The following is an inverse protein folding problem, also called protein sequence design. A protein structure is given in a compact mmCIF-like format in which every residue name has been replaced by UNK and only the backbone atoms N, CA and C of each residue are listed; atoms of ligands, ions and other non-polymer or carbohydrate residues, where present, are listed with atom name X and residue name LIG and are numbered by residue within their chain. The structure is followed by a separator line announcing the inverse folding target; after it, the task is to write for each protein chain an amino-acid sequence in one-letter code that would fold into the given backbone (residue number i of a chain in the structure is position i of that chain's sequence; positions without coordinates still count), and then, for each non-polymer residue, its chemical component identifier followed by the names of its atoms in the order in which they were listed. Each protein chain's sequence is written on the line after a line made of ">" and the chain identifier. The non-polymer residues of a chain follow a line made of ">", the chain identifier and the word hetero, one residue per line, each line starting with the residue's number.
data_IF_074538383082
#
_entry.id   IF_074538383082
#
_cell.length_a   1.000
_cell.length_b   1.000
_cell.length_c   1.000
_cell.angle_alpha   90.00
_cell.angle_beta   90.00
_cell.angle_gamma   90.00
#
_symmetry.space_group_name_H-M   'P 1'
#
loop_
_entity.id
_entity.type
_entity.pdbx_description
1 polymer ?
#
# COMPACT_ATOMS: atom_id res chain seq x y z
N UNK A 1 23.77 -5.77 2.88
CA UNK A 1 23.09 -6.69 2.13
C UNK A 1 21.83 -7.51 2.81
N UNK A 2 21.09 -8.18 2.00
CA UNK A 2 19.95 -9.13 2.57
C UNK A 2 18.53 -8.42 3.12
N UNK A 3 18.56 -7.34 2.69
CA UNK A 3 16.70 -7.03 3.20
C UNK A 3 15.71 -7.10 2.31
N UNK A 4 16.23 -7.87 0.97
CA UNK A 4 14.77 -7.41 0.13
C UNK A 4 14.67 -9.13 -0.45
N UNK A 5 14.52 -9.52 1.27
CA UNK A 5 13.27 -11.25 1.23
C UNK A 5 11.66 -10.93 0.75
N UNK A 6 11.31 -11.79 -0.30
CA UNK A 6 9.76 -11.90 -0.35
C UNK A 6 9.23 -12.21 0.38
N UNK A 7 8.08 -12.05 0.78
CA UNK A 7 7.34 -12.21 1.27
C UNK A 7 6.94 -13.98 1.27
N UNK A 8 6.62 -14.67 2.28
CA UNK A 8 6.12 -16.15 2.59
C UNK A 8 4.48 -16.16 2.21
N UNK A 9 4.10 -17.28 1.94
CA UNK A 9 2.52 -17.25 1.33
C UNK A 9 1.61 -16.93 2.42
N UNK A 10 2.34 -16.98 3.53
CA UNK A 10 1.68 -16.95 4.51
C UNK A 10 1.43 -15.80 5.38
N UNK A 11 2.80 -15.14 5.26
CA UNK A 11 3.04 -13.61 5.60
C UNK A 11 2.32 -12.62 4.41
N UNK A 12 1.98 -13.20 3.44
CA UNK A 12 1.36 -12.60 2.37
C UNK A 12 -0.12 -12.36 2.72
N UNK A 13 -0.38 -13.54 2.86
CA UNK A 13 -1.99 -13.44 3.22
C UNK A 13 -2.30 -12.93 4.38
N UNK A 14 -1.35 -12.97 5.68
CA UNK A 14 -1.93 -12.19 6.74
C UNK A 14 -2.07 -10.64 6.37
N UNK A 15 -0.67 -10.62 5.80
CA UNK A 15 -0.45 -8.81 5.45
C UNK A 15 -1.14 -8.19 3.94
N UNK A 16 -1.82 -8.99 3.10
CA UNK A 16 -2.95 -8.64 2.41
C UNK A 16 -4.54 -8.14 3.07
N UNK A 17 -4.45 -9.46 3.74
CA UNK A 17 -5.88 -9.03 5.21
C UNK A 17 -5.68 -7.59 5.51
N UNK A 18 -5.11 -7.20 6.35
CA UNK A 18 -4.38 -6.27 6.85
C UNK A 18 -4.65 -4.89 6.18
N UNK A 19 -3.95 -5.08 4.68
CA UNK A 19 -3.96 -3.84 3.55
C UNK A 19 -5.36 -3.84 3.11
N UNK A 20 -6.22 -4.95 3.09
CA UNK A 20 -7.96 -4.67 2.82
C UNK A 20 -8.37 -4.37 3.88
N UNK A 21 -8.13 -4.78 5.00
CA UNK A 21 -9.05 -4.23 6.17
C UNK A 21 -9.01 -2.35 6.15
N UNK A 22 -7.44 -2.26 5.91
CA UNK A 22 -7.09 -0.62 5.64
C UNK A 22 -7.60 -0.25 4.36
N UNK A 23 -8.39 -0.58 3.47
CA UNK A 23 -8.99 -0.29 2.40
C UNK A 23 -8.05 -0.29 1.06
N UNK A 24 -6.56 -0.80 1.19
CA UNK A 24 -5.13 -1.21 -0.12
C UNK A 24 -6.43 -2.30 -0.73
N UNK A 25 -6.48 -2.27 -1.77
CA UNK A 25 -6.64 -3.76 -2.48
C UNK A 25 -5.47 -4.06 -3.29
N UNK A 26 -5.40 -5.25 -4.04
CA UNK A 26 -4.21 -5.88 -4.84
C UNK A 26 -4.90 -5.80 -5.98
N UNK A 27 -3.74 -5.35 -7.05
CA UNK A 27 -3.73 -5.66 -8.56
C UNK A 27 -3.99 -6.44 -8.99
N UNK A 28 -4.60 -7.67 -9.46
CA UNK A 28 -4.73 -9.23 -10.28
C UNK A 28 -3.51 -9.09 -10.78
N UNK A 29 -3.39 -8.14 -11.85
CA UNK A 29 -2.27 -8.75 -13.38
C UNK A 29 -1.02 -8.32 -12.49
N UNK A 30 -0.55 -7.57 -11.39
CA UNK A 30 0.79 -7.07 -11.14
C UNK A 30 0.79 -7.19 -9.59
N UNK A 31 2.00 -8.04 -8.95
CA UNK A 31 2.14 -7.84 -7.13
C UNK A 31 2.16 -6.81 -7.07
N UNK A 32 1.24 -6.04 -6.62
CA UNK A 32 1.28 -4.75 -6.50
C UNK A 32 0.20 -4.44 -5.54
N UNK A 33 -0.22 -3.09 -4.68
CA UNK A 33 -1.12 -2.75 -3.74
C UNK A 33 -1.40 -1.25 -3.98
N UNK A 34 -2.50 -1.24 -4.36
CA UNK A 34 -3.17 0.43 -4.85
C UNK A 34 -4.33 0.66 -3.75
N UNK A 35 -4.27 1.91 -3.33
CA UNK A 35 -4.88 2.58 -2.92
C UNK A 35 -5.45 4.16 -3.41
N UNK A 36 -6.78 4.68 -2.68
CA UNK A 36 -6.62 6.14 -3.32
C UNK A 36 -7.54 6.76 -2.09
N UNK A 37 -7.25 8.23 -2.01
CA UNK A 37 -7.04 8.75 -0.91
C UNK A 37 -8.06 10.13 -1.11
N UNK A 38 -8.62 10.56 -0.58
CA UNK A 38 -10.32 11.51 -1.23
C UNK A 38 -9.97 12.67 -0.08
N UNK A 39 -9.15 13.68 -0.32
CA UNK A 39 -9.15 14.92 0.71
C UNK A 39 -9.70 16.38 0.42
N UNK A 40 -10.57 16.30 1.65
CA UNK A 40 -11.50 17.83 0.97
C UNK A 40 -10.55 18.87 1.58
N UNK A 41 -10.30 19.68 0.53
CA UNK A 41 -9.34 21.07 0.81
C UNK A 41 -10.58 22.40 1.48
N UNK A 42 -10.25 23.39 2.16
CA UNK A 42 -10.85 24.18 2.56
C UNK A 42 -11.67 25.03 1.41
N UNK A 43 -11.92 24.99 0.21
CA UNK A 43 -12.37 25.71 -0.68
C UNK A 43 -13.64 24.45 -1.24
N UNK A 44 -13.48 23.14 -0.51
CA UNK A 44 -14.56 22.41 -0.92
C UNK A 44 -14.45 21.45 -1.95
N UNK A 45 -13.10 21.83 -2.49
CA UNK A 45 -12.53 20.88 -3.88
C UNK A 45 -12.19 19.50 -3.14
N UNK A 46 -12.26 18.49 -3.70
CA UNK A 46 -12.22 17.26 -3.67
C UNK A 46 -10.45 16.90 -4.48
N UNK A 47 -9.64 16.69 -4.05
CA UNK A 47 -8.12 16.18 -4.20
C UNK A 47 -8.34 14.94 -4.26
N UNK A 48 -8.15 13.90 -5.35
CA UNK A 48 -7.55 12.26 -5.30
C UNK A 48 -6.44 11.95 -5.05
N UNK A 49 -5.81 11.52 -4.23
CA UNK A 49 -4.62 10.91 -4.52
C UNK A 49 -4.59 9.36 -4.81
N UNK A 50 -3.84 8.67 -5.95
CA UNK A 50 -4.00 7.80 -6.17
C UNK A 50 -2.51 7.36 -5.94
N UNK A 51 -2.18 5.87 -4.91
CA UNK A 51 -1.29 5.17 -4.98
C UNK A 51 -0.93 4.04 -5.15
N UNK A 52 -0.24 3.91 -5.83
CA UNK A 52 0.26 2.12 -6.55
C UNK A 52 1.89 1.99 -5.58
N UNK A 53 2.43 1.21 -5.11
CA UNK A 53 3.16 0.68 -4.50
C UNK A 53 3.61 -0.86 -5.23
N UNK A 54 4.96 -1.03 -5.68
CA UNK A 54 5.81 -2.15 -6.34
C UNK A 54 7.12 -2.03 -6.14
N UNK A 55 7.51 -3.37 -5.51
CA UNK A 55 8.88 -3.25 -5.74
C UNK A 55 9.20 -4.22 -6.95
N UNK A 56 10.14 -3.00 -7.68
CA UNK A 56 10.95 -3.10 -8.92
C UNK A 56 11.98 -4.18 -8.76
N UNK A 57 12.89 -4.35 -7.90
CA UNK A 57 13.96 -5.03 -7.77
C UNK A 57 13.52 -6.32 -7.67
N UNK A 58 12.18 -6.52 -7.25
CA UNK A 58 11.85 -8.12 -7.13
C UNK A 58 10.32 -8.52 -7.62
N UNK A 59 10.20 -8.15 -8.86
CA UNK A 59 8.88 -7.75 -9.55
C UNK A 59 7.60 -8.08 -8.45
N UNK A 60 7.54 -7.95 -7.54
CA UNK A 60 5.93 -8.36 -6.29
C UNK A 60 6.52 -7.59 -5.22
N UNK A 61 5.26 -7.62 -4.56
CA UNK A 61 5.21 -7.20 -2.90
C UNK A 61 6.21 -7.93 -1.77
N UNK A 62 6.77 -6.60 -1.39
CA UNK A 62 7.93 -6.74 -0.63
C UNK A 62 7.47 -6.20 0.70
N UNK A 63 8.63 -6.59 2.25
CA UNK A 63 8.04 -5.99 3.73
C UNK A 63 7.93 -4.15 3.39
N UNK A 64 8.96 -3.62 2.70
CA UNK A 64 9.18 -2.50 2.27
C UNK A 64 7.67 -1.75 1.60
N UNK A 65 6.97 -2.40 1.03
CA UNK A 65 5.59 -2.25 0.14
C UNK A 65 4.77 -2.03 1.46
N UNK A 66 4.71 -2.85 2.47
CA UNK A 66 3.71 -3.25 3.61
C UNK A 66 3.94 -1.87 4.65
N UNK A 67 5.11 -1.56 5.05
CA UNK A 67 5.69 -0.90 5.91
C UNK A 67 5.61 0.73 5.23
N UNK A 68 5.68 0.68 3.90
CA UNK A 68 5.55 2.31 3.81
C UNK A 68 4.00 2.65 3.29
N UNK A 69 2.96 1.44 2.99
CA UNK A 69 1.58 1.49 3.11
C UNK A 69 1.12 1.91 4.05
N UNK A 70 1.58 0.85 5.31
CA UNK A 70 1.17 1.55 6.88
C UNK A 70 1.68 2.95 7.49
N UNK A 71 2.85 3.32 6.75
CA UNK A 71 3.53 4.70 7.31
C UNK A 71 2.15 5.89 6.27
N UNK A 72 1.91 5.63 5.33
CA UNK A 72 1.53 6.65 4.30
C UNK A 72 -0.59 6.58 5.38
N UNK A 73 -1.18 5.50 5.64
CA UNK A 73 -2.35 5.15 6.03
C UNK A 73 -2.22 6.02 7.67
N UNK A 74 -1.27 6.53 8.28
CA UNK A 74 -0.44 7.21 9.52
C UNK A 74 -0.35 8.63 8.93
N UNK A 75 0.01 8.56 7.90
CA UNK A 75 -0.05 10.09 8.02
C UNK A 75 -1.33 10.56 6.89
N UNK A 76 -1.89 9.77 6.33
CA UNK A 76 -3.24 10.22 5.74
C UNK A 76 -4.70 10.54 7.03
N UNK A 77 -4.25 9.73 8.28
CA UNK A 77 -5.00 10.08 9.16
C UNK A 77 -4.90 10.90 9.91
N UNK A 78 -3.56 11.70 9.88
CA UNK A 78 -2.95 13.03 10.77
C UNK A 78 -3.39 14.50 9.52
N UNK A 79 -3.96 14.64 8.84
CA UNK A 79 -4.65 15.56 7.58
C UNK A 79 -6.14 15.89 8.17
#
# INVERSE_FOLDING_TARGET
>A
SSQSRWLTAEERNQVLLDLKASGWSELGERDAIYKEFNFKNFNQVIIVVQITLISHDCGGLTKRDVKLAQFIDKAAASV
#
